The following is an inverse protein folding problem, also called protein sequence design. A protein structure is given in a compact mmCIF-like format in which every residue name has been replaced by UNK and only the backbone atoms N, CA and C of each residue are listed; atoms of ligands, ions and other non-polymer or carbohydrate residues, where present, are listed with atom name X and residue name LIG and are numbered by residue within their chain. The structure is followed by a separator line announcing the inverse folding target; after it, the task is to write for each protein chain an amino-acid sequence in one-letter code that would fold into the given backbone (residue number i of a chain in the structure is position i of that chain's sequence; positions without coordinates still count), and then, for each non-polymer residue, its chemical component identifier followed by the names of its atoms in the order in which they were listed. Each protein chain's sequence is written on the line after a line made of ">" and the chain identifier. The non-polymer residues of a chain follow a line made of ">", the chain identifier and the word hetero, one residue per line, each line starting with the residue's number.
data_IF_727173395691
#
_entry.id   IF_727173395691
#
_cell.length_a   1.000
_cell.length_b   1.000
_cell.length_c   1.000
_cell.angle_alpha   90.00
_cell.angle_beta   90.00
_cell.angle_gamma   90.00
#
_symmetry.space_group_name_H-M   'P 1'
#
loop_
_entity.id
_entity.type
_entity.pdbx_description
1 polymer ?
#
# COMPACT_ATOMS: atom_id res chain seq x y z
N UNK A 1 -11.21 -34.68 20.73
CA UNK A 1 -10.22 -34.89 19.30
C UNK A 1 -11.11 -34.11 18.17
N UNK A 2 -12.60 -33.70 18.21
CA UNK A 2 -13.24 -32.84 17.09
C UNK A 2 -12.98 -31.46 16.95
N UNK A 3 -12.93 -31.08 18.77
CA UNK A 3 -12.48 -29.62 19.06
C UNK A 3 -11.28 -29.12 18.61
N UNK A 4 -10.05 -30.17 18.65
CA UNK A 4 -8.68 -29.79 18.13
C UNK A 4 -9.10 -29.26 16.65
N UNK A 5 -9.39 -30.09 15.63
CA UNK A 5 -9.68 -30.33 14.82
C UNK A 5 -10.18 -29.14 13.62
N UNK A 6 -11.53 -28.45 14.61
CA UNK A 6 -12.26 -27.18 14.65
C UNK A 6 -11.44 -25.62 14.76
N UNK A 7 -10.56 -26.45 15.92
CA UNK A 7 -9.60 -24.85 16.16
C UNK A 7 -8.97 -24.73 15.07
N UNK A 8 -7.70 -26.02 14.50
CA UNK A 8 -7.20 -25.48 13.93
C UNK A 8 -7.57 -24.93 12.62
N UNK A 9 -8.50 -25.76 12.09
CA UNK A 9 -9.42 -25.43 10.95
C UNK A 9 -9.68 -23.92 10.82
N UNK A 10 -10.23 -23.33 12.13
CA UNK A 10 -10.57 -21.86 12.19
C UNK A 10 -8.94 -21.23 12.62
N UNK A 11 -8.56 -21.53 12.85
CA UNK A 11 -6.90 -21.15 12.96
C UNK A 11 -6.15 -20.54 11.59
N UNK A 12 -6.58 -21.60 10.82
CA UNK A 12 -5.66 -21.66 9.07
C UNK A 12 -6.46 -20.78 8.51
N UNK A 13 -8.17 -20.59 8.64
CA UNK A 13 -8.85 -19.82 8.67
C UNK A 13 -8.74 -18.32 8.39
N UNK A 14 -8.41 -17.96 9.75
CA UNK A 14 -8.26 -16.65 10.34
C UNK A 14 -6.75 -16.13 9.52
N UNK A 15 -6.38 -17.13 9.24
CA UNK A 15 -4.49 -16.90 8.55
C UNK A 15 -4.74 -16.79 7.30
N UNK A 16 -5.62 -16.78 6.40
CA UNK A 16 -6.40 -17.05 5.03
C UNK A 16 -6.39 -15.19 4.61
N UNK A 17 -5.46 -14.79 3.42
CA UNK A 17 -5.62 -13.20 3.06
C UNK A 17 -6.92 -13.35 2.90
N UNK A 18 -7.85 -12.11 3.16
CA UNK A 18 -8.88 -11.54 3.29
C UNK A 18 -9.28 -11.25 1.95
N UNK A 19 -10.36 -11.42 1.38
CA UNK A 19 -11.19 -11.40 0.21
C UNK A 19 -10.69 -9.96 -0.31
N UNK A 20 -10.70 -8.69 0.38
CA UNK A 20 -10.76 -7.22 0.33
C UNK A 20 -9.37 -7.19 -0.24
N UNK A 21 -7.95 -7.73 0.13
CA UNK A 21 -6.98 -7.56 -0.10
C UNK A 21 -6.99 -8.39 -1.63
N UNK A 22 -7.49 -9.46 -1.66
CA UNK A 22 -7.19 -10.31 -3.31
C UNK A 22 -8.34 -9.43 -4.07
N UNK A 23 -9.08 -8.82 -3.65
CA UNK A 23 -10.10 -7.71 -4.20
C UNK A 23 -8.64 -5.92 -4.93
N UNK A 24 -8.47 -5.72 -4.08
CA UNK A 24 -7.55 -4.98 -4.54
C UNK A 24 -5.93 -5.14 -4.79
N UNK A 25 -5.92 -6.43 -4.94
CA UNK A 25 -4.41 -6.79 -5.44
C UNK A 25 -5.22 -6.87 -7.01
N UNK A 26 -6.11 -7.40 -6.99
CA UNK A 26 -6.80 -8.17 -8.56
C UNK A 26 -6.97 -6.49 -9.49
N UNK A 27 -6.95 -5.77 -8.80
CA UNK A 27 -7.59 -4.37 -9.59
C UNK A 27 -6.37 -4.01 -10.50
N UNK A 28 -6.69 -3.68 -11.84
CA UNK A 28 -5.68 -3.67 -12.98
C UNK A 28 -5.89 -1.89 -13.44
N UNK A 29 -7.26 -1.25 -12.70
CA UNK A 29 -7.31 0.55 -12.91
C UNK A 29 -6.21 1.30 -13.57
N UNK A 30 -4.75 0.82 -12.65
CA UNK A 30 -4.24 1.98 -12.56
C UNK A 30 -2.66 1.26 -12.69
N UNK A 31 -2.82 -0.33 -13.40
CA UNK A 31 -1.41 -0.78 -13.52
C UNK A 31 -1.19 -0.91 -14.74
N UNK A 32 0.14 -0.56 -14.83
CA UNK A 32 0.45 -0.68 -15.86
C UNK A 32 1.30 0.65 -16.40
N UNK A 33 2.91 1.31 -16.69
CA UNK A 33 3.75 2.22 -16.93
C UNK A 33 2.95 2.52 -18.65
N UNK A 34 2.72 4.36 -18.54
CA UNK A 34 2.69 4.63 -19.97
C UNK A 34 3.87 5.71 -20.12
N UNK A 35 4.89 5.75 -19.41
CA UNK A 35 5.90 6.94 -19.48
C UNK A 35 5.32 8.31 -19.76
N UNK A 36 4.26 8.51 -19.67
CA UNK A 36 3.82 10.08 -19.44
C UNK A 36 3.79 10.26 -17.81
N UNK A 37 4.85 11.37 -17.59
CA UNK A 37 4.80 11.66 -15.73
C UNK A 37 5.79 12.87 -15.76
N UNK A 38 5.51 13.38 -14.70
CA UNK A 38 6.70 14.22 -13.95
C UNK A 38 7.67 14.37 -12.77
N UNK A 39 6.84 12.73 -12.45
CA UNK A 39 7.84 12.28 -11.40
C UNK A 39 7.84 10.66 -11.32
N UNK A 40 9.02 10.39 -11.89
CA UNK A 40 9.32 8.41 -11.85
C UNK A 40 10.40 7.88 -10.74
N UNK A 41 10.14 6.90 -9.80
CA UNK A 41 11.29 5.90 -9.38
C UNK A 41 10.55 4.77 -9.01
N UNK A 42 11.41 3.80 -8.72
CA UNK A 42 11.76 2.75 -8.16
C UNK A 42 12.11 2.60 -7.10
N UNK A 43 11.27 1.37 -6.28
CA UNK A 43 12.10 0.99 -4.74
C UNK A 43 11.64 -0.34 -4.76
N UNK A 44 12.62 -1.21 -4.26
CA UNK A 44 12.34 -2.37 -3.60
C UNK A 44 12.92 -2.34 -2.14
N UNK A 45 11.88 -3.36 -1.33
CA UNK A 45 12.33 -3.59 -0.18
C UNK A 45 13.72 -4.95 -0.43
N UNK A 46 14.65 -4.52 0.34
CA UNK A 46 15.83 -5.50 0.30
C UNK A 46 15.57 -6.71 1.10
N UNK A 47 14.70 -6.52 1.68
CA UNK A 47 14.53 -8.27 2.80
C UNK A 47 13.44 -9.24 2.49
N UNK A 48 12.45 -8.59 1.16
CA UNK A 48 11.42 -9.51 0.77
C UNK A 48 11.56 -9.50 -0.68
N UNK A 49 12.69 -8.45 -1.15
CA UNK A 49 12.48 -8.47 -2.59
C UNK A 49 11.12 -8.12 -3.34
N UNK A 50 10.56 -7.18 -2.72
CA UNK A 50 9.31 -6.53 -3.51
C UNK A 50 9.76 -5.90 -4.25
N UNK A 51 8.83 -5.13 -5.20
CA UNK A 51 9.55 -4.04 -6.27
C UNK A 51 8.20 -3.26 -6.79
N UNK A 52 8.40 -2.08 -6.73
CA UNK A 52 7.36 -0.98 -7.38
C UNK A 52 8.30 -0.04 -8.42
N UNK A 53 7.95 0.01 -9.08
CA UNK A 53 8.15 1.30 -10.13
C UNK A 53 6.61 1.90 -10.12
N UNK A 54 6.55 3.39 -9.69
CA UNK A 54 5.33 4.17 -10.10
C UNK A 54 6.34 5.30 -10.98
N UNK A 55 4.94 5.94 -11.60
CA UNK A 55 4.98 7.35 -12.28
C UNK A 55 3.84 8.12 -11.76
N UNK A 56 4.39 9.45 -11.36
CA UNK A 56 3.17 10.55 -10.87
C UNK A 56 3.16 11.31 -11.65
N UNK A 57 1.85 12.04 -12.07
CA UNK A 57 1.87 13.44 -12.51
C UNK A 57 1.02 14.46 -11.70
N UNK A 58 2.13 15.66 -11.38
CA UNK A 58 1.73 16.21 -10.64
C UNK A 58 1.64 17.93 -11.25
N UNK A 59 0.04 18.12 -11.13
CA UNK A 59 0.00 19.46 -11.23
C UNK A 59 -0.70 20.49 -10.35
N UNK A 60 -0.92 21.54 -10.51
CA UNK A 60 -0.70 22.31 -9.45
C UNK A 60 -0.60 22.31 -7.43
N UNK A 61 0.18 21.72 -7.83
CA UNK A 61 0.82 20.91 -5.64
C UNK A 61 0.25 20.03 -5.45
N UNK A 62 -0.55 19.32 -6.94
CA UNK A 62 -1.29 17.95 -6.49
C UNK A 62 -1.07 16.76 -6.88
N UNK A 63 -1.61 15.98 -6.53
CA UNK A 63 -1.23 15.03 -7.79
C UNK A 63 -2.61 14.14 -8.37
N UNK A 64 -2.30 14.41 -9.58
CA UNK A 64 -3.74 13.91 -10.81
C UNK A 64 -3.63 12.79 -10.91
N UNK A 65 -2.55 12.10 -11.35
CA UNK A 65 -2.84 10.72 -11.44
C UNK A 65 -1.19 9.55 -11.21
N UNK A 66 -1.60 8.05 -10.88
CA UNK A 66 -0.42 7.14 -10.36
C UNK A 66 -0.41 6.13 -11.29
N UNK A 67 0.31 5.78 -12.19
CA UNK A 67 0.26 4.55 -12.69
C UNK A 67 1.61 3.48 -12.08
N UNK A 68 1.37 2.42 -11.55
CA UNK A 68 2.41 1.37 -11.04
C UNK A 68 3.00 0.28 -11.84
N UNK A 69 3.93 -0.42 -12.13
CA UNK A 69 3.83 -1.91 -12.33
C UNK A 69 4.95 -2.50 -10.45
N UNK A 70 4.14 -3.47 -10.14
CA UNK A 70 4.85 -4.53 -9.21
C UNK A 70 5.75 -6.24 -9.27
N UNK A 71 6.89 -5.81 -8.94
CA UNK A 71 6.87 -7.60 -8.49
C UNK A 71 7.03 -7.79 -6.98
N UNK A 72 6.31 -8.01 -6.82
CA UNK A 72 5.66 -7.91 -5.04
C UNK A 72 4.93 -9.03 -4.78
N UNK A 73 4.71 -8.94 -3.26
CA UNK A 73 3.55 -9.79 -2.70
C UNK A 73 2.34 -9.33 -2.74
N UNK A 74 0.81 -10.22 -3.11
CA UNK A 74 -0.39 -9.91 -2.60
C UNK A 74 -0.42 -7.95 -1.81
N UNK A 75 -0.04 -8.27 -0.60
CA UNK A 75 0.09 -7.11 0.07
C UNK A 75 0.29 -5.59 -0.02
N UNK A 76 1.34 -5.67 -1.26
CA UNK A 76 2.49 -4.24 -1.50
C UNK A 76 1.28 -4.43 -3.15
N UNK A 77 0.51 -4.97 -3.59
CA UNK A 77 0.36 -5.20 -4.82
C UNK A 77 -1.22 -4.14 -4.32
N UNK A 78 -2.06 -4.98 -3.23
CA UNK A 78 -3.38 -4.41 -2.55
C UNK A 78 -3.26 -2.98 -2.18
N UNK A 79 -1.69 -2.58 -1.98
CA UNK A 79 -1.60 -1.36 -1.55
C UNK A 79 -1.21 -0.33 -2.13
N UNK A 80 -0.57 -0.79 -3.33
CA UNK A 80 -0.27 0.05 -4.35
C UNK A 80 -1.70 0.48 -5.26
N UNK A 81 -2.36 -0.95 -5.43
CA UNK A 81 -3.66 -0.90 -6.25
C UNK A 81 -4.50 0.53 -6.04
N UNK A 82 -4.72 0.45 -4.38
CA UNK A 82 -5.66 1.70 -3.51
C UNK A 82 -5.33 2.52 -3.29
N UNK A 83 -3.73 2.75 -3.56
CA UNK A 83 -3.04 3.98 -3.05
C UNK A 83 -3.13 4.64 -4.31
N UNK A 84 -3.20 3.70 -5.83
CA UNK A 84 -3.30 4.66 -7.41
C UNK A 84 -4.59 5.28 -7.12
N UNK A 85 -5.59 4.45 -6.57
CA UNK A 85 -6.67 5.37 -7.13
C UNK A 85 -7.03 6.60 -5.57
N UNK A 86 -6.33 6.60 -4.32
CA UNK A 86 -6.44 7.77 -3.74
C UNK A 86 -5.82 8.49 -3.51
N UNK A 87 -4.86 8.43 -3.74
CA UNK A 87 -3.73 9.91 -4.01
C UNK A 87 -4.14 11.00 -4.76
N UNK A 88 -5.18 10.57 -5.86
CA UNK A 88 -5.65 11.53 -6.74
C UNK A 88 -6.07 12.57 -5.88
N UNK A 89 -5.58 13.61 -6.39
CA UNK A 89 -6.21 15.17 -5.80
C UNK A 89 -5.27 15.49 -4.60
N UNK A 90 -4.90 14.42 -3.98
CA UNK A 90 -3.84 15.06 -2.90
C UNK A 90 -2.58 15.77 -3.03
N UNK A 91 -2.75 16.74 -2.35
CA UNK A 91 -2.22 17.92 -2.16
C UNK A 91 -0.74 17.26 -1.70
N UNK A 92 0.64 17.95 -1.70
CA UNK A 92 2.19 17.15 -1.77
C UNK A 92 2.32 17.58 -0.09
N UNK A 93 1.73 18.38 0.16
CA UNK A 93 2.33 19.04 1.17
C UNK A 93 1.43 18.00 2.53
N UNK A 94 0.59 17.08 2.25
CA UNK A 94 -0.04 16.49 2.65
C UNK A 94 0.13 14.89 2.79
N UNK A 95 -0.02 14.58 1.43
CA UNK A 95 0.99 13.57 1.01
C UNK A 95 2.40 13.42 2.02
N UNK A 96 3.37 14.53 1.94
CA UNK A 96 4.47 14.10 2.63
C UNK A 96 4.48 13.72 4.12
N UNK A 97 3.48 14.69 4.80
CA UNK A 97 3.18 14.54 6.12
C UNK A 97 2.46 13.29 6.54
N UNK A 98 1.44 13.02 5.65
CA UNK A 98 0.63 11.91 6.05
C UNK A 98 1.37 10.31 5.87
N UNK A 99 2.40 10.72 4.76
CA UNK A 99 3.05 9.21 4.70
C UNK A 99 4.01 8.95 5.30
N UNK A 100 5.02 9.67 6.11
CA UNK A 100 5.61 9.64 7.01
C UNK A 100 5.10 9.44 8.58
N UNK A 101 3.52 9.60 9.00
CA UNK A 101 3.31 8.81 9.87
C UNK A 101 2.86 7.39 9.63
N UNK A 102 2.86 6.85 8.55
CA UNK A 102 2.74 5.62 8.21
C UNK A 102 3.69 4.98 8.93
N UNK A 103 4.74 5.48 8.69
CA UNK A 103 6.26 4.35 9.18
C UNK A 103 5.77 4.39 10.55
N UNK A 104 5.37 4.75 11.66
CA UNK A 104 4.97 4.51 12.91
C UNK A 104 3.56 3.34 12.79
N UNK A 105 2.93 2.78 11.88
CA UNK A 105 2.20 1.65 11.91
C UNK A 105 2.56 0.73 12.94
N UNK A 106 3.68 0.09 13.37
CA UNK A 106 4.07 -0.69 14.03
C UNK A 106 3.45 -0.29 16.00
N UNK A 107 3.82 1.22 16.16
CA UNK A 107 3.42 1.29 17.30
C UNK A 107 2.73 1.29 18.03
N UNK A 108 1.98 1.29 19.26
CA UNK A 108 1.39 1.08 20.20
C UNK A 108 0.10 1.80 19.98
N UNK A 109 0.54 3.66 19.53
CA UNK A 109 -0.87 4.07 19.61
C UNK A 109 -0.74 4.98 18.53
N UNK A 110 -0.21 4.49 17.13
CA UNK A 110 -0.49 4.83 16.17
C UNK A 110 -2.15 5.17 15.76
N UNK A 111 -2.67 6.02 15.01
CA UNK A 111 -3.58 6.29 14.67
C UNK A 111 -3.28 6.87 13.11
N UNK A 112 -3.97 6.16 11.87
CA UNK A 112 -4.07 6.45 10.45
C UNK A 112 -4.91 8.23 10.38
N UNK A 113 -4.07 9.01 9.79
CA UNK A 113 -4.16 10.31 9.25
C UNK A 113 -5.64 9.76 8.54
N UNK A 114 -6.83 10.95 8.70
CA UNK A 114 -7.99 11.33 8.14
C UNK A 114 -7.91 11.06 6.56
N UNK A 115 -7.16 11.53 6.09
CA UNK A 115 -7.04 11.56 4.27
C UNK A 115 -6.71 10.07 3.58
N UNK A 116 -6.06 9.32 5.12
CA UNK A 116 -5.81 8.19 4.40
C UNK A 116 -6.65 6.73 5.35
N UNK A 117 -7.70 7.34 5.67
CA UNK A 117 -8.48 6.38 6.53
C UNK A 117 -9.62 5.25 5.84
N UNK A 118 -9.37 5.37 4.43
CA UNK A 118 -9.90 4.19 3.66
C UNK A 118 -8.62 3.30 3.86
N UNK A 119 -7.41 3.33 3.91
CA UNK A 119 -6.69 1.99 4.31
C UNK A 119 -6.97 1.25 5.54
N UNK A 120 -7.02 1.85 6.58
CA UNK A 120 -7.66 0.80 8.14
C UNK A 120 -7.29 -0.26 7.97
N UNK A 121 -7.98 -0.63 7.06
CA UNK A 121 -8.27 -2.91 7.21
C UNK A 121 -6.75 -3.03 6.75
N UNK A 122 -5.99 -2.34 5.58
CA UNK A 122 -4.96 -2.98 5.54
C UNK A 122 -4.03 -2.47 6.15
N UNK A 123 -3.92 -1.52 7.14
CA UNK A 123 -3.23 -1.31 8.29
C UNK A 123 -3.63 -1.66 10.02
N UNK A 124 -4.30 -2.57 9.53
CA UNK A 124 -4.49 -3.44 10.66
C UNK A 124 -4.06 -4.28 11.74
N UNK A 125 -3.54 -4.50 13.28
CA UNK A 125 -3.33 -5.41 13.50
C UNK A 125 -3.00 -6.83 12.98
N UNK A 126 -4.19 -7.00 12.58
CA UNK A 126 -3.88 -8.73 11.75
C UNK A 126 -2.99 -8.76 10.62
N UNK A 127 -2.18 -7.53 10.08
CA UNK A 127 -1.13 -7.58 9.04
C UNK A 127 0.16 -6.99 9.66
N UNK A 128 0.19 -6.89 11.08
CA UNK A 128 1.72 -6.03 11.51
C UNK A 128 2.90 -6.92 10.48
N UNK A 129 2.98 -8.09 10.49
CA UNK A 129 3.86 -9.37 9.87
C UNK A 129 3.85 -8.16 8.50
N UNK A 130 3.35 -7.89 8.02
CA UNK A 130 3.43 -7.38 5.98
C UNK A 130 3.75 -5.48 6.44
N UNK A 131 3.93 -5.42 7.67
CA UNK A 131 4.19 -2.93 7.68
C UNK A 131 5.28 -3.08 6.13
N UNK A 132 6.14 -3.97 6.00
CA UNK A 132 7.48 -3.50 5.10
C UNK A 132 6.31 -3.47 3.66
N UNK A 133 5.54 -4.55 3.44
CA UNK A 133 5.30 -4.55 1.81
C UNK A 133 3.83 -3.67 1.86
N UNK A 134 3.22 -3.49 2.85
CA UNK A 134 2.13 -2.22 2.71
C UNK A 134 2.52 -0.74 2.69
N UNK A 135 3.59 -0.93 3.07
CA UNK A 135 4.41 0.80 3.48
C UNK A 135 5.13 1.36 2.11
N UNK A 136 6.02 0.14 1.14
CA UNK A 136 6.89 0.16 0.10
C UNK A 136 5.95 1.25 -1.30
N UNK A 137 4.80 1.17 -1.34
CA UNK A 137 4.57 2.13 -2.25
C UNK A 137 4.55 3.60 -1.68
N UNK A 138 3.74 3.68 -0.27
CA UNK A 138 3.84 5.10 -0.07
C UNK A 138 5.12 5.68 0.27
N UNK A 139 6.41 4.63 0.56
CA UNK A 139 8.10 4.95 0.38
C UNK A 139 8.26 5.30 -0.69
N UNK A 140 7.73 4.81 -1.64
CA UNK A 140 7.87 4.99 -3.16
C UNK A 140 7.48 6.27 -3.28
N UNK A 141 6.48 6.65 -3.49
CA UNK A 141 5.49 8.40 -3.69
C UNK A 141 6.47 9.09 -3.02
N UNK A 142 7.29 9.01 -1.54
CA UNK A 142 7.89 9.71 -1.20
C UNK A 142 9.03 9.85 -1.77
N UNK A 143 9.47 9.11 -2.28
CA UNK A 143 10.79 9.23 -3.08
C UNK A 143 11.02 9.60 -4.46
N UNK A 144 9.79 9.93 -5.06
CA UNK A 144 9.61 10.45 -6.22
C UNK A 144 9.24 11.75 -6.06
N UNK A 145 8.78 12.32 -4.88
CA UNK A 145 8.35 13.66 -4.52
C UNK A 145 9.63 14.54 -4.27
N UNK A 146 10.55 13.60 -3.66
CA UNK A 146 12.18 14.57 -3.37
C UNK A 146 12.05 15.44 -4.48
#
# INVERSE_FOLDING_TARGET
>A
VYSFWVFLITYIFKKMISKDIIKLASSSNNFGLKNDYSHKTSLKNMLCGDKITLELIVKNKKVSSMRYETEACIYCEASASLLSKKIKNLYLKDIKKDFLILKNFNKKDFKIPSNLSVFKKLFSSDNLSRTKCLILPFNAVLKALK
#
